data_IF_719885967419
#
_entry.id   IF_719885967419
#
_cell.length_a   1.000
_cell.length_b   1.000
_cell.length_c   1.000
_cell.angle_alpha   90.00
_cell.angle_beta   90.00
_cell.angle_gamma   90.00
#
_symmetry.space_group_name_H-M   'P 1'
#
loop_
_entity.id
_entity.type
_entity.pdbx_description
1 polymer ?
#
# COMPACT_ATOMS: atom_id res chain seq x y z
N UNK A 1 -5.41 6.92 -11.71
CA UNK A 1 -4.05 7.46 -12.56
C UNK A 1 -2.90 6.95 -11.78
N UNK A 2 -1.34 7.09 -12.50
CA UNK A 2 -0.02 6.94 -12.35
C UNK A 2 0.60 8.46 -11.76
N UNK A 3 0.85 8.79 -11.09
CA UNK A 3 1.46 10.22 -10.93
C UNK A 3 2.65 10.21 -11.13
N UNK A 4 3.44 9.26 -11.68
CA UNK A 4 5.10 8.57 -12.41
C UNK A 4 4.71 9.07 -13.99
N UNK A 5 3.74 8.84 -14.24
CA UNK A 5 3.23 8.74 -15.87
C UNK A 5 2.53 9.96 -16.40
N UNK A 6 3.28 11.13 -17.26
CA UNK A 6 3.02 12.31 -17.43
C UNK A 6 1.57 11.81 -17.80
N UNK A 7 1.59 11.48 -19.03
CA UNK A 7 0.34 11.01 -19.93
C UNK A 7 -0.98 10.70 -18.81
N UNK A 8 -1.06 9.75 -18.16
CA UNK A 8 -2.00 9.66 -17.08
C UNK A 8 -2.04 11.40 -15.93
N UNK A 9 -1.42 11.76 -15.98
CA UNK A 9 -1.73 12.91 -15.09
C UNK A 9 -2.22 13.95 -16.28
N UNK A 10 -1.80 13.81 -17.30
CA UNK A 10 -2.58 15.26 -18.25
C UNK A 10 -3.84 14.86 -18.63
N UNK A 11 -4.33 13.06 -19.10
CA UNK A 11 -5.47 13.01 -18.70
C UNK A 11 -6.35 13.48 -17.19
N UNK A 12 -5.59 13.21 -16.60
CA UNK A 12 -6.19 13.55 -15.47
C UNK A 12 -6.80 14.82 -15.13
N UNK A 13 -5.73 16.41 -15.32
CA UNK A 13 -5.90 17.56 -15.69
C UNK A 13 -7.26 17.41 -16.77
N UNK A 14 -7.09 17.58 -17.58
CA UNK A 14 -8.40 17.44 -18.72
C UNK A 14 -9.93 17.12 -17.55
N UNK A 15 -9.49 16.19 -17.02
CA UNK A 15 -11.06 15.92 -15.94
C UNK A 15 -11.00 17.07 -14.96
N UNK A 16 -10.24 17.29 -14.01
CA UNK A 16 -10.21 18.54 -13.30
C UNK A 16 -10.78 19.62 -14.03
N UNK A 17 -10.03 20.14 -15.26
CA UNK A 17 -10.73 21.25 -15.57
C UNK A 17 -12.08 21.03 -16.11
N UNK A 18 -12.38 19.96 -16.72
CA UNK A 18 -13.99 19.80 -16.87
C UNK A 18 -14.86 19.89 -15.77
N UNK A 19 -14.60 19.37 -14.80
CA UNK A 19 -15.56 19.30 -13.30
C UNK A 19 -14.93 20.54 -12.83
N UNK A 20 -14.35 21.06 -12.42
CA UNK A 20 -14.01 22.67 -11.30
C UNK A 20 -15.01 23.66 -11.84
N UNK A 21 -15.48 23.42 -13.10
CA UNK A 21 -16.18 24.92 -13.47
C UNK A 21 -15.59 26.16 -13.13
N UNK A 22 -14.43 26.52 -13.50
CA UNK A 22 -13.69 27.63 -12.77
C UNK A 22 -13.77 28.04 -11.23
N UNK A 23 -13.46 26.75 -10.23
CA UNK A 23 -13.21 26.77 -9.01
C UNK A 23 -11.88 26.25 -8.61
N UNK A 24 -11.56 26.42 -7.61
CA UNK A 24 -10.35 25.97 -6.77
C UNK A 24 -10.31 24.81 -6.58
N UNK A 25 -9.25 24.19 -6.71
CA UNK A 25 -9.00 22.58 -6.39
C UNK A 25 -7.86 22.01 -5.43
N UNK A 26 -8.40 21.43 -4.46
CA UNK A 26 -8.22 20.99 -3.19
C UNK A 26 -7.18 19.36 -3.44
N UNK A 27 -6.16 19.05 -3.57
CA UNK A 27 -5.56 17.66 -3.23
C UNK A 27 -5.41 17.25 -1.93
N UNK A 28 -6.76 16.69 -1.62
CA UNK A 28 -6.47 15.75 -0.50
C UNK A 28 -6.42 14.39 -0.27
N UNK A 29 -5.63 13.77 0.63
CA UNK A 29 -4.98 12.73 0.39
C UNK A 29 -3.79 11.95 2.06
N UNK A 30 -4.26 10.96 2.13
CA UNK A 30 -3.30 10.22 3.00
C UNK A 30 -1.67 10.22 2.86
N UNK A 31 -0.97 10.88 4.35
CA UNK A 31 0.55 10.67 3.52
C UNK A 31 0.76 9.59 3.12
N UNK A 32 2.11 9.24 2.90
CA UNK A 32 2.37 8.31 1.59
C UNK A 32 1.59 7.73 0.29
N UNK A 33 0.79 7.95 -0.26
CA UNK A 33 -0.38 8.16 -1.10
C UNK A 33 0.57 8.38 -2.53
N UNK A 34 1.08 9.26 -2.65
CA UNK A 34 1.66 9.92 -4.13
C UNK A 34 1.33 11.03 -4.12
N UNK A 35 0.84 12.12 -2.84
CA UNK A 35 -0.02 13.38 -3.38
C UNK A 35 1.53 14.33 -3.94
N UNK A 36 2.55 14.72 -3.57
CA UNK A 36 3.74 15.18 -3.49
C UNK A 36 4.24 14.90 -5.18
N UNK A 37 3.97 13.35 -5.44
CA UNK A 37 4.90 12.86 -7.02
C UNK A 37 3.48 13.39 -7.95
N UNK A 38 2.51 13.60 -7.28
CA UNK A 38 1.12 13.79 -9.07
C UNK A 38 1.40 15.46 -8.53
N UNK A 39 1.37 16.54 -7.70
CA UNK A 39 2.09 17.58 -7.79
C UNK A 39 3.10 18.63 -8.48
N UNK A 40 4.46 17.60 -8.08
CA UNK A 40 5.26 17.45 -8.67
C UNK A 40 5.28 17.39 -10.42
N UNK A 41 4.63 16.76 -10.72
CA UNK A 41 4.16 15.94 -12.16
C UNK A 41 3.72 17.07 -13.07
N UNK A 42 2.81 17.55 -11.89
CA UNK A 42 1.32 18.62 -12.54
C UNK A 42 2.33 19.80 -12.70
N UNK A 43 3.16 20.61 -11.78
CA UNK A 43 4.59 21.15 -12.06
C UNK A 43 5.30 21.20 -13.26
N UNK A 44 5.79 20.31 -13.28
CA UNK A 44 6.40 19.74 -14.47
C UNK A 44 5.76 19.80 -15.43
N UNK A 45 4.45 19.25 -15.99
CA UNK A 45 4.01 19.38 -17.16
C UNK A 45 3.26 20.74 -17.55
N UNK A 46 2.97 22.01 -16.54
CA UNK A 46 2.85 23.61 -16.81
C UNK A 46 3.86 23.83 -17.12
N UNK A 47 5.53 23.55 -16.62
CA UNK A 47 6.66 24.13 -16.81
C UNK A 47 7.28 23.98 -18.06
N UNK A 48 6.85 22.84 -18.74
CA UNK A 48 7.51 22.23 -20.10
C UNK A 48 6.62 22.49 -21.18
N UNK A 49 5.16 23.14 -21.59
CA UNK A 49 4.52 23.81 -22.00
C UNK A 49 5.23 24.94 -22.98
N UNK A 50 5.71 24.76 -23.92
CA UNK A 50 6.45 25.78 -25.17
C UNK A 50 5.34 27.06 -24.68
N UNK A 51 3.70 27.47 -24.88
CA UNK A 51 3.07 27.86 -24.44
C UNK A 51 3.05 28.83 -23.59
N UNK A 52 4.33 29.60 -23.11
CA UNK A 52 4.82 30.62 -21.98
C UNK A 52 4.36 31.76 -22.39
N UNK A 53 3.16 31.95 -22.81
CA UNK A 53 2.72 33.65 -22.54
C UNK A 53 1.13 33.47 -21.98
N UNK A 54 1.36 33.46 -20.45
CA UNK A 54 0.68 34.03 -19.77
C UNK A 54 0.88 33.64 -18.27
N UNK A 55 1.43 34.58 -16.91
CA UNK A 55 1.70 34.34 -15.69
C UNK A 55 2.39 33.21 -14.77
N UNK A 56 3.91 33.78 -14.86
CA UNK A 56 4.71 32.62 -13.78
C UNK A 56 3.95 31.94 -13.17
N UNK A 57 4.39 30.44 -13.54
CA UNK A 57 3.53 29.02 -12.65
C UNK A 57 4.88 29.25 -11.34
N UNK A 58 5.15 30.35 -10.31
CA UNK A 58 6.30 30.27 -9.29
C UNK A 58 5.28 29.73 -8.25
N UNK A 59 5.68 28.39 -7.44
CA UNK A 59 4.71 28.11 -5.84
C UNK A 59 5.12 29.20 -5.41
N UNK A 60 3.62 29.88 -5.05
CA UNK A 60 4.00 30.40 -3.25
C UNK A 60 4.22 29.54 -2.54
N UNK A 61 4.86 30.43 -1.30
CA UNK A 61 4.32 29.41 0.21
C UNK A 61 3.90 30.13 0.75
N UNK A 62 2.64 30.04 1.42
CA UNK A 62 1.74 30.05 2.58
C UNK A 62 1.89 29.13 3.19
N UNK A 63 2.47 29.07 4.84
CA UNK A 63 2.35 27.91 6.02
C UNK A 63 2.21 26.70 5.45
N UNK A 64 2.41 25.80 4.22
CA UNK A 64 2.57 24.47 4.71
C UNK A 64 1.38 23.88 3.26
N UNK A 65 0.88 25.09 2.90
CA UNK A 65 0.36 24.78 1.48
C UNK A 65 0.89 25.16 -0.11
N UNK A 66 1.20 24.41 -1.09
CA UNK A 66 1.84 24.64 -2.63
C UNK A 66 0.84 25.07 -3.11
N UNK A 67 0.44 26.25 -3.55
CA UNK A 67 -0.37 26.41 -4.85
C UNK A 67 0.28 27.07 -5.87
N UNK A 68 -0.46 26.01 -7.13
CA UNK A 68 -0.63 26.03 -8.13
C UNK A 68 -1.31 27.07 -9.02
N UNK A 69 -1.11 27.92 -10.04
CA UNK A 69 -2.07 29.08 -10.55
C UNK A 69 -2.56 28.30 -12.05
N UNK A 70 -3.78 28.48 -11.99
CA UNK A 70 -4.32 28.13 -13.01
C UNK A 70 -5.23 29.42 -13.96
N UNK A 71 -4.89 29.33 -15.36
CA UNK A 71 -5.23 30.21 -16.49
C UNK A 71 -6.40 31.82 -15.78
N UNK A 72 -7.71 31.15 -15.31
CA UNK A 72 -8.64 32.11 -14.64
C UNK A 72 -8.64 32.41 -13.76
N UNK A 73 -7.37 32.67 -12.84
CA UNK A 73 -7.08 33.04 -11.69
C UNK A 73 -7.60 32.59 -10.68
N UNK A 74 -7.78 31.21 -10.74
CA UNK A 74 -7.84 29.89 -9.41
C UNK A 74 -6.79 28.86 -9.20
N UNK A 75 -6.49 28.58 -8.36
CA UNK A 75 -5.37 27.45 -8.02
C UNK A 75 -6.01 26.34 -8.12
N UNK A 76 -4.73 25.68 -7.83
CA UNK A 76 -4.43 23.89 -7.68
C UNK A 76 -3.99 24.03 -6.05
N UNK A 77 -4.66 23.44 -5.01
CA UNK A 77 -3.55 23.77 -3.38
C UNK A 77 -3.62 22.27 -3.18
N UNK A 78 -2.39 22.38 -2.61
CA UNK A 78 -1.67 21.00 -2.04
C UNK A 78 -1.87 21.34 -0.17
N UNK A 79 -3.23 20.40 0.52
CA UNK A 79 -3.05 20.29 1.74
C UNK A 79 -2.71 19.20 2.54
N UNK A 80 -1.87 19.51 3.65
CA UNK A 80 -1.14 18.51 4.38
C UNK A 80 -1.64 16.90 4.39
N UNK A 81 -0.98 15.97 4.37
CA UNK A 81 -1.46 14.60 3.82
C UNK A 81 -1.90 14.38 5.21
N UNK A 82 -3.29 13.21 5.54
CA UNK A 82 -3.78 12.55 6.74
C UNK A 82 -3.13 11.69 6.72
N UNK A 83 -2.32 11.69 8.15
CA UNK A 83 -1.37 10.46 8.49
C UNK A 83 -2.52 9.48 9.31
N UNK A 84 -2.64 8.14 8.32
CA UNK A 84 -3.48 6.98 8.27
C UNK A 84 -2.66 5.93 9.72
N UNK A 85 -3.14 6.41 11.30
CA UNK A 85 -1.75 5.41 11.94
C UNK A 85 -2.41 3.82 11.83
N UNK A 86 -3.47 3.73 11.17
CA UNK A 86 -3.70 1.97 11.04
C UNK A 86 -3.03 1.96 9.69
N UNK A 87 -1.80 1.92 9.06
CA UNK A 87 -1.14 1.47 8.15
C UNK A 87 0.17 1.25 8.54
N UNK A 88 0.31 -0.30 7.91
CA UNK A 88 1.64 -0.79 8.04
C UNK A 88 3.09 -0.19 8.11
N UNK A 89 2.67 1.42 6.82
CA UNK A 89 4.14 2.32 6.57
C UNK A 89 4.52 3.15 8.29
N UNK A 90 4.00 3.04 9.15
CA UNK A 90 4.05 3.51 10.27
C UNK A 90 4.96 3.28 10.69
N UNK A 91 5.04 2.04 10.73
CA UNK A 91 6.09 1.35 11.73
C UNK A 91 7.70 1.19 11.24
N UNK A 92 7.77 1.48 10.19
CA UNK A 92 8.45 0.81 9.27
C UNK A 92 9.77 2.12 9.09
N UNK A 93 10.80 1.79 8.56
CA UNK A 93 12.10 2.74 8.75
C UNK A 93 12.16 3.01 7.16
N UNK A 94 12.57 4.11 6.64
CA UNK A 94 12.39 4.68 5.26
C UNK A 94 13.29 3.59 4.11
N UNK A 95 14.26 2.50 4.67
CA UNK A 95 14.57 1.48 3.88
C UNK A 95 13.92 0.02 3.61
N UNK A 96 12.96 0.05 4.91
CA UNK A 96 11.93 -1.16 4.66
C UNK A 96 10.91 -0.48 4.14
N UNK A 97 10.37 0.82 4.13
CA UNK A 97 9.03 1.25 3.33
C UNK A 97 9.74 1.24 1.52
N UNK A 98 11.51 1.03 1.10
CA UNK A 98 11.58 1.19 0.08
C UNK A 98 11.20 -0.40 -0.79
N UNK A 99 10.91 -1.60 0.14
CA UNK A 99 10.89 -2.99 -0.01
C UNK A 99 9.46 -3.58 -0.17
N UNK A 100 8.64 -2.95 0.72
CA UNK A 100 7.16 -3.17 1.12
C UNK A 100 6.34 -2.09 0.32
N UNK A 101 6.78 -1.00 0.26
CA UNK A 101 5.57 -0.04 -1.16
C UNK A 101 6.23 -0.71 -2.10
N UNK A 102 5.36 -0.92 -3.25
CA UNK A 102 5.70 -1.43 -4.59
C UNK A 102 6.15 -0.51 -5.26
N UNK A 103 7.56 -0.67 -6.10
CA UNK A 103 7.80 0.06 -6.88
C UNK A 103 7.53 -0.03 -8.65
N UNK A 104 6.96 -1.51 -8.67
CA UNK A 104 6.95 -1.92 -10.05
C UNK A 104 5.40 -2.82 -10.02
N UNK A 105 5.22 -3.44 -10.95
CA UNK A 105 3.84 -3.89 -11.27
C UNK A 105 3.54 -5.42 -9.83
N UNK A 106 2.81 -5.17 -9.24
CA UNK A 106 2.80 -6.75 -8.08
C UNK A 106 2.65 -7.87 -9.13
N UNK A 107 3.49 -8.69 -9.13
CA UNK A 107 3.27 -10.39 -9.84
C UNK A 107 2.62 -10.92 -8.77
N UNK A 108 1.46 -11.54 -8.79
CA UNK A 108 0.91 -12.40 -8.47
C UNK A 108 1.90 -13.79 -7.89
N UNK A 109 1.67 -14.19 -6.57
CA UNK A 109 2.58 -15.31 -6.16
C UNK A 109 1.75 -16.12 -5.77
N UNK A 110 1.72 -17.09 -6.61
CA UNK A 110 0.94 -18.35 -6.01
C UNK A 110 1.44 -19.26 -5.16
N UNK A 111 0.66 -20.06 -3.98
CA UNK A 111 1.63 -20.97 -2.71
C UNK A 111 -0.11 -22.04 -2.80
N UNK A 112 0.29 -22.86 -3.25
CA UNK A 112 -0.22 -24.63 -2.98
C UNK A 112 0.07 -24.69 -1.16
N UNK A 113 -1.42 -24.78 -0.65
CA UNK A 113 -0.69 -25.12 0.92
C UNK A 113 -2.52 -26.16 1.06
N UNK A 114 -1.52 -26.79 1.78
CA UNK A 114 -2.09 -27.93 3.11
C UNK A 114 -2.81 -27.07 4.40
N UNK A 115 -3.79 -27.76 4.93
CA UNK A 115 -4.09 -27.43 6.11
C UNK A 115 -3.23 -27.39 7.07
N UNK A 116 -2.78 -26.85 8.07
CA UNK A 116 -1.57 -26.45 9.26
C UNK A 116 -0.41 -26.05 8.49
N UNK A 117 -0.77 -25.17 7.20
CA UNK A 117 0.78 -24.18 6.94
C UNK A 117 0.50 -22.85 7.11
N UNK A 118 1.89 -21.93 7.15
CA UNK A 118 1.65 -20.68 7.59
C UNK A 118 2.61 -20.24 6.46
N UNK A 119 2.26 -18.78 6.16
CA UNK A 119 3.22 -17.92 4.93
C UNK A 119 3.71 -16.84 6.02
N UNK A 120 4.92 -16.65 6.19
CA UNK A 120 5.14 -15.30 6.35
C UNK A 120 5.65 -14.70 5.49
N UNK A 121 5.26 -12.94 5.46
CA UNK A 121 5.50 -12.05 4.39
C UNK A 121 6.64 -11.60 4.79
N UNK A 122 8.09 -11.63 5.20
CA UNK A 122 9.14 -11.49 5.83
C UNK A 122 8.62 -11.25 7.22
N UNK A 123 9.23 -10.31 7.90
CA UNK A 123 8.57 -10.14 9.24
C UNK A 123 7.48 -9.13 9.77
N UNK A 124 7.06 -9.25 8.17
CA UNK A 124 5.63 -7.67 8.50
C UNK A 124 4.09 -8.47 8.73
N UNK A 125 3.85 -9.35 8.01
CA UNK A 125 2.95 -9.87 8.46
C UNK A 125 3.33 -11.69 8.23
N UNK A 126 1.98 -12.53 8.80
CA UNK A 126 1.77 -13.98 8.38
C UNK A 126 0.56 -14.52 8.19
N UNK A 127 0.70 -15.47 7.80
CA UNK A 127 -0.89 -16.02 6.96
C UNK A 127 -1.07 -17.42 7.37
N UNK A 128 -1.93 -17.86 7.95
CA UNK A 128 -2.36 -19.12 8.46
C UNK A 128 -3.44 -20.16 8.12
N UNK A 129 -3.26 -21.22 6.99
CA UNK A 129 -4.03 -21.85 6.87
C UNK A 129 -4.60 -22.69 8.00
N UNK A 130 -5.42 -22.16 8.48
CA UNK A 130 -6.16 -23.20 9.28
C UNK A 130 -6.73 -24.41 9.32
N UNK A 131 -7.92 -24.73 8.26
CA UNK A 131 -8.65 -25.89 7.81
C UNK A 131 -9.42 -25.32 6.39
N UNK A 132 -9.17 -26.28 5.76
CA UNK A 132 -10.02 -25.92 4.35
C UNK A 132 -10.66 -27.41 3.98
N UNK A 133 -11.00 -27.29 2.84
CA UNK A 133 -10.95 -28.61 1.84
C UNK A 133 -9.38 -29.45 1.35
N UNK A 134 -8.30 -29.40 1.82
CA UNK A 134 -7.61 -30.05 1.66
C UNK A 134 -6.72 -28.84 1.28
N UNK A 135 -5.96 -29.53 0.07
CA UNK A 135 -4.75 -28.64 -0.79
C UNK A 135 -5.70 -27.55 -1.78
N UNK A 136 -5.06 -26.12 -1.33
CA UNK A 136 -5.65 -25.04 -2.17
C UNK A 136 -4.58 -24.17 -2.30
N UNK A 137 -4.98 -23.33 -3.74
CA UNK A 137 -3.96 -22.26 -3.71
C UNK A 137 -4.51 -20.93 -2.93
N UNK A 138 -3.12 -20.11 -2.97
CA UNK A 138 -3.24 -18.92 -2.20
C UNK A 138 -2.36 -18.00 -3.00
N UNK A 139 -3.23 -16.29 -3.55
CA UNK A 139 -2.27 -15.95 -4.38
C UNK A 139 -2.30 -14.79 -3.77
N UNK A 140 -0.76 -14.19 -3.37
CA UNK A 140 -0.45 -13.20 -2.74
C UNK A 140 0.50 -11.59 -3.49
N UNK A 141 -0.45 -10.81 -3.54
CA UNK A 141 -0.35 -9.78 -3.96
C UNK A 141 0.38 -8.86 -2.83
N UNK A 142 1.41 -8.94 -2.57
CA UNK A 142 2.65 -7.84 -1.88
C UNK A 142 3.67 -7.53 -2.86
N UNK A 143 4.25 -6.30 -2.35
CA UNK A 143 5.97 -6.01 -3.29
C UNK A 143 6.78 -7.36 -3.68
N UNK A 144 6.94 -7.27 -4.63
CA UNK A 144 7.52 -7.98 -5.65
C UNK A 144 9.24 -8.24 -5.17
N UNK A 145 9.69 -7.49 -3.97
CA UNK A 145 10.89 -7.43 -3.56
C UNK A 145 10.61 -8.02 -1.76
N UNK A 146 9.59 -8.39 -1.53
CA UNK A 146 9.20 -9.61 0.06
C UNK A 146 9.35 -10.82 -0.86
N UNK A 147 9.93 -11.74 0.09
CA UNK A 147 10.30 -12.85 0.27
C UNK A 147 8.92 -13.54 1.21
N UNK A 148 8.37 -14.84 0.90
CA UNK A 148 7.27 -15.30 1.58
C UNK A 148 7.76 -16.65 1.94
N UNK A 149 7.76 -17.21 3.06
CA UNK A 149 8.75 -17.84 3.78
C UNK A 149 7.30 -19.03 4.40
N UNK A 150 7.55 -20.42 3.93
CA UNK A 150 6.46 -21.10 4.59
C UNK A 150 7.16 -22.16 5.34
N UNK A 151 6.32 -22.17 6.33
CA UNK A 151 6.30 -23.19 7.42
C UNK A 151 5.40 -24.21 7.85
N UNK A 152 5.40 -25.10 8.24
CA UNK A 152 4.30 -26.20 9.53
C UNK A 152 3.08 -24.95 10.51
N UNK A 153 2.60 -24.95 10.72
CA UNK A 153 1.43 -23.85 11.71
C UNK A 153 2.35 -24.14 12.80
N UNK A 154 2.20 -25.47 13.58
CA UNK A 154 2.55 -26.02 14.72
C UNK A 154 4.66 -25.14 14.76
N UNK A 155 4.92 -25.04 14.17
CA UNK A 155 6.44 -24.51 14.13
C UNK A 155 6.30 -23.02 13.75
N UNK A 156 5.23 -22.15 13.62
CA UNK A 156 5.38 -20.85 13.16
C UNK A 156 4.93 -20.00 14.05
N UNK A 157 4.83 -19.85 15.09
CA UNK A 157 5.58 -19.59 16.65
C UNK A 157 6.67 -18.98 16.69
N UNK A 158 7.33 -20.25 17.03
CA UNK A 158 8.99 -20.66 17.37
C UNK A 158 9.70 -20.23 16.18
N UNK A 159 9.39 -20.08 15.20
CA UNK A 159 9.72 -19.65 13.46
C UNK A 159 10.44 -18.21 13.93
N UNK A 160 8.77 -17.46 14.03
CA UNK A 160 9.17 -16.03 14.18
C UNK A 160 10.04 -15.70 14.93
N UNK A 161 9.79 -16.31 16.09
CA UNK A 161 10.95 -15.39 17.43
C UNK A 161 11.79 -15.24 17.07
N UNK A 162 12.80 -16.58 16.59
CA UNK A 162 13.64 -17.04 15.91
C UNK A 162 14.40 -16.22 14.84
N UNK A 163 13.54 -16.19 13.79
CA UNK A 163 14.30 -15.35 13.19
C UNK A 163 13.81 -13.72 12.05
N UNK A 164 12.65 -13.25 13.08
CA UNK A 164 12.58 -11.94 13.11
C UNK A 164 13.76 -10.94 13.30
N UNK A 165 14.44 -9.93 12.26
CA UNK A 165 15.39 -9.46 11.82
C UNK A 165 16.37 -10.14 11.08
N UNK A 166 16.24 -11.52 10.98
CA UNK A 166 17.27 -12.08 10.11
C UNK A 166 16.56 -12.78 8.97
N UNK A 167 16.41 -13.81 8.67
CA UNK A 167 15.52 -14.37 7.65
C UNK A 167 14.10 -13.80 6.85
N UNK A 168 13.48 -13.22 7.86
CA UNK A 168 12.27 -12.76 8.26
C UNK A 168 12.78 -10.83 8.31
N UNK A 169 12.77 -10.43 6.97
CA UNK A 169 12.96 -8.89 7.19
C UNK A 169 12.90 -8.29 6.08
N UNK A 170 12.53 -7.39 5.91
CA UNK A 170 11.83 -6.60 7.41
C UNK A 170 10.71 -6.96 8.31
N UNK A 171 10.79 -6.61 9.38
CA UNK A 171 11.74 -5.48 9.99
C UNK A 171 13.46 -6.02 10.15
N UNK A 172 14.64 -5.53 10.52
CA UNK A 172 15.69 -5.57 10.46
C UNK A 172 16.22 -6.01 12.03
N UNK A 173 16.87 -6.55 12.23
CA UNK A 173 16.99 -7.00 13.41
C UNK A 173 17.06 -5.65 14.85
N UNK A 174 18.11 -4.73 13.79
CA UNK A 174 17.68 -3.61 15.10
C UNK A 174 16.21 -2.63 15.00
N UNK A 175 15.45 -2.71 14.21
CA UNK A 175 13.84 -2.56 14.37
C UNK A 175 12.98 -2.94 14.65
N UNK A 176 13.26 -4.47 14.67
CA UNK A 176 12.65 -5.68 14.96
C UNK A 176 11.94 -5.50 17.10
N UNK A 177 13.24 -4.80 17.54
CA UNK A 177 13.15 -4.47 18.66
C UNK A 177 12.03 -3.05 19.24
N UNK A 178 12.17 -2.35 18.18
CA UNK A 178 10.66 -1.50 18.09
C UNK A 178 9.24 -1.64 17.38
N UNK A 179 9.07 -3.22 16.77
CA UNK A 179 8.51 -3.01 15.43
C UNK A 179 6.93 -3.91 16.65
N UNK A 180 5.85 -3.61 16.25
CA UNK A 180 4.74 -3.95 17.08
C UNK A 180 4.66 -5.73 16.83
N UNK A 181 4.13 -6.36 17.77
CA UNK A 181 3.60 -7.38 17.64
C UNK A 181 2.83 -7.66 17.45
N UNK A 182 2.81 -9.23 16.68
CA UNK A 182 1.49 -9.21 15.00
C UNK A 182 0.46 -9.82 15.85
N UNK A 183 -0.61 -9.39 15.53
CA UNK A 183 -2.11 -10.03 16.13
C UNK A 183 -3.02 -10.58 15.42
N UNK A 184 -3.30 -11.57 15.85
CA UNK A 184 -4.11 -12.40 15.11
C UNK A 184 -5.22 -11.82 14.37
N UNK A 185 -6.19 -12.34 13.23
CA UNK A 185 -7.27 -11.43 12.75
C UNK A 185 -8.01 -13.07 11.76
N UNK A 186 -8.66 -13.66 12.47
CA UNK A 186 -9.30 -15.14 12.04
C UNK A 186 -10.74 -14.74 11.15
N UNK A 187 -10.36 -15.50 10.03
CA UNK A 187 -11.69 -15.23 8.82
C UNK A 187 -12.04 -17.03 8.72
N UNK A 188 -13.98 -16.75 8.21
CA UNK A 188 -14.39 -17.96 7.24
C UNK A 188 -14.54 -17.57 6.49
N UNK A 189 -13.91 -17.98 5.40
CA UNK A 189 -14.06 -17.23 3.78
C UNK A 189 -15.77 -18.29 3.55
N UNK A 190 -16.18 -18.06 2.68
CA UNK A 190 -17.22 -18.61 2.06
C UNK A 190 -17.76 -18.38 1.18
N UNK A 191 -17.18 -17.45 0.05
CA UNK A 191 -17.07 -16.85 -1.08
C UNK A 191 -15.74 -16.07 -1.83
N UNK A 192 -14.70 -16.00 -2.86
CA UNK A 192 -14.22 -15.48 -3.27
C UNK A 192 -13.64 -14.10 -2.76
N UNK A 193 -12.62 -14.12 -1.81
CA UNK A 193 -12.14 -12.92 -0.90
C UNK A 193 -10.83 -12.69 -0.97
N UNK A 194 -10.48 -11.30 -1.09
CA UNK A 194 -9.54 -10.36 -0.93
C UNK A 194 -9.27 -10.87 1.06
N UNK A 195 -8.45 -11.50 1.80
CA UNK A 195 -7.54 -10.79 2.98
C UNK A 195 -6.75 -9.79 3.26
N UNK A 196 -6.43 -8.70 3.37
CA UNK A 196 -6.55 -7.06 2.80
C UNK A 196 -5.67 -6.79 4.37
N UNK A 197 -4.50 -6.68 3.91
CA UNK A 197 -3.62 -5.83 4.97
C UNK A 197 -3.07 -4.44 4.89
N UNK A 198 -3.55 -3.43 5.73
CA UNK A 198 -3.24 -1.98 5.13
C UNK A 198 -1.82 -1.46 5.12
N UNK A 199 -1.32 -1.33 4.10
CA UNK A 199 -0.33 -0.96 3.86
C UNK A 199 0.84 -2.15 3.17
N UNK A 200 0.86 -3.14 2.86
CA UNK A 200 1.03 -4.08 2.63
C UNK A 200 0.67 -5.07 1.33
N UNK A 201 -0.67 -5.06 1.45
CA UNK A 201 -0.94 -5.65 0.12
C UNK A 201 -2.18 -6.73 1.09
N UNK A 202 -2.62 -8.05 -0.18
CA UNK A 202 -3.51 -8.74 0.00
C UNK A 202 -3.36 -9.94 -0.02
N UNK A 203 -3.90 -11.05 0.28
CA UNK A 203 -3.81 -12.06 -0.42
C UNK A 203 -5.64 -13.14 -0.52
N UNK A 204 -5.54 -13.51 -1.64
CA UNK A 204 -6.88 -13.35 -2.76
C UNK A 204 -6.88 -15.20 -2.16
N UNK A 205 -8.18 -15.80 -1.59
CA UNK A 205 -8.71 -17.08 -1.41
C UNK A 205 -9.75 -17.15 -2.19
N UNK A 206 -10.15 -18.09 -3.13
CA UNK A 206 -10.86 -18.68 -3.97
C UNK A 206 -11.86 -19.56 -3.71
N UNK A 207 -11.15 -20.39 -2.61
CA UNK A 207 -12.07 -21.62 -2.30
C UNK A 207 -13.13 -21.29 -0.47
N UNK A 208 -14.46 -22.00 -1.06
CA UNK A 208 -15.25 -21.59 0.16
C UNK A 208 -15.11 -22.59 1.60
N UNK A 209 -15.52 -22.20 2.74
CA UNK A 209 -15.03 -22.52 3.70
C UNK A 209 -13.95 -23.12 4.34
N UNK A 210 -12.75 -22.00 3.91
CA UNK A 210 -11.95 -21.95 4.35
C UNK A 210 -11.66 -21.28 5.66
N UNK A 211 -10.84 -21.54 6.59
CA UNK A 211 -10.72 -21.01 7.72
C UNK A 211 -9.32 -20.17 7.58
N UNK A 212 -8.85 -19.71 7.85
CA UNK A 212 -7.42 -18.72 7.88
C UNK A 212 -6.75 -17.38 9.23
N UNK A 213 -6.34 -17.69 9.64
CA UNK A 213 -5.74 -16.27 10.19
C UNK A 213 -4.69 -15.29 9.65
N UNK A 214 -4.98 -14.07 9.55
CA UNK A 214 -3.93 -13.43 9.09
C UNK A 214 -3.43 -12.53 10.02
N UNK A 215 -2.13 -12.22 10.33
CA UNK A 215 -1.88 -11.67 11.33
C UNK A 215 -0.83 -10.56 10.84
N UNK A 216 -1.19 -9.26 11.55
CA UNK A 216 -0.57 -8.02 11.40
C UNK A 216 -0.06 -7.21 12.20
N UNK A 217 1.15 -6.18 12.46
CA UNK A 217 1.45 -5.44 13.46
C UNK A 217 0.05 -4.72 14.18
N UNK A 218 0.08 -4.73 15.32
CA UNK A 218 -0.67 -4.46 16.32
C UNK A 218 -1.00 -3.02 15.96
N UNK A 219 -2.22 -2.60 15.36
CA UNK A 219 -2.52 -1.02 15.31
C UNK A 219 -2.63 -1.10 13.62
N UNK A 220 -2.49 -1.93 13.19
CA UNK A 220 -2.73 -1.88 11.44
C UNK A 220 -3.92 -2.98 11.37
N UNK A 221 -4.46 -1.93 10.22
CA UNK A 221 -6.12 -2.73 9.75
C UNK A 221 -5.68 -3.92 8.63
N UNK A 222 -6.58 -5.18 9.38
CA UNK A 222 -6.92 -6.31 8.74
C UNK A 222 -8.34 -6.20 8.28
N UNK A 223 -8.84 -6.32 7.52
CA UNK A 223 -10.73 -7.05 6.49
C UNK A 223 -10.39 -7.19 5.37
N UNK A 224 -11.77 -7.42 4.98
CA UNK A 224 -11.92 -8.59 3.85
C UNK A 224 -12.69 -7.76 3.08
N UNK A 225 -12.69 -8.18 1.55
CA UNK A 225 -13.38 -7.62 0.69
C UNK A 225 -13.93 -8.44 -0.60
N UNK A 226 -14.48 -8.02 -1.57
CA UNK A 226 -14.55 -9.09 -2.52
C UNK A 226 -13.44 -8.68 -3.36
N UNK A 227 -13.02 -9.75 -4.11
CA UNK A 227 -12.14 -10.24 -4.68
C UNK A 227 -12.24 -9.23 -6.21
N UNK A 228 -11.06 -8.41 -6.52
CA UNK A 228 -11.28 -7.50 -7.29
C UNK A 228 -10.26 -8.15 -8.69
N UNK A 229 -10.48 -9.07 -8.58
CA UNK A 229 -9.26 -10.09 -9.57
C UNK A 229 -10.41 -11.49 -9.94
#
# INVERSE_FOLDING_TARGET
TSAKRSESVKELMKVIERERKGRDVYIVGATNVGKSTLINQIINIATESDDVITTSYFPGTTLGSIEIPLDDGSNIIDTPGIIQHTNLTHFLSGRELKQVIPRREVKPKVYQLNDQQTIFVDGVARFDYINGEGKQPFVFYVSNDLQLHRTKLKNADEFYEKQVGKILNPPTEFTAQKFPKLKRHSFTINEPTDVVVSGLGWVSVDQAHTKIAMWAPEGVDVYVRKTMI
#
